data_IF_241213519155
#
_entry.id   IF_241213519155
#
_cell.length_a   1.000
_cell.length_b   1.000
_cell.length_c   1.000
_cell.angle_alpha   90.00
_cell.angle_beta   90.00
_cell.angle_gamma   90.00
#
_symmetry.space_group_name_H-M   'P 1'
#
loop_
_entity.id
_entity.type
_entity.pdbx_description
1 polymer ?
#
# COMPACT_ATOMS: atom_id res chain seq x y z
N UNK A 1 7.87 -11.68 -25.51
CA UNK A 1 7.37 -10.26 -25.76
C UNK A 1 7.91 -9.05 -25.30
N UNK A 2 7.95 -8.38 -23.87
CA UNK A 2 8.75 -7.19 -23.26
C UNK A 2 9.76 -6.80 -23.62
N UNK A 3 10.61 -7.76 -24.21
CA UNK A 3 12.11 -6.96 -24.60
C UNK A 3 11.76 -6.88 -25.77
N UNK A 4 11.10 -7.47 -26.81
CA UNK A 4 10.78 -7.29 -28.40
C UNK A 4 9.75 -6.28 -28.12
N UNK A 5 8.97 -5.40 -27.70
CA UNK A 5 8.40 -4.25 -27.42
C UNK A 5 9.97 -3.31 -27.12
N UNK A 6 10.30 -3.35 -26.30
CA UNK A 6 11.13 -2.49 -25.85
C UNK A 6 12.70 -2.24 -26.92
N UNK A 7 12.53 -3.39 -28.37
CA UNK A 7 13.70 -3.38 -29.14
C UNK A 7 13.12 -2.45 -30.01
N UNK A 8 11.43 -2.77 -30.37
CA UNK A 8 11.11 -2.22 -31.56
C UNK A 8 11.23 -0.68 -31.45
N UNK A 9 10.83 -0.05 -30.17
CA UNK A 9 10.67 1.02 -29.28
C UNK A 9 12.44 2.12 -29.48
N UNK A 10 13.43 1.47 -29.23
CA UNK A 10 14.55 1.85 -29.37
C UNK A 10 14.84 2.14 -31.10
N UNK A 11 14.35 0.71 -32.22
CA UNK A 11 14.95 0.66 -33.65
C UNK A 11 14.13 1.79 -34.07
N UNK A 12 12.72 1.92 -33.92
CA UNK A 12 12.25 3.26 -34.12
C UNK A 12 12.14 4.48 -33.71
N UNK A 13 13.16 4.83 -32.81
CA UNK A 13 13.85 5.80 -32.09
C UNK A 13 12.06 6.40 -31.72
N UNK A 14 11.33 5.97 -30.63
CA UNK A 14 10.33 6.49 -30.23
C UNK A 14 10.46 7.81 -29.51
N UNK A 15 10.11 8.60 -29.66
CA UNK A 15 10.60 9.57 -28.11
C UNK A 15 8.81 9.52 -27.40
N UNK A 16 9.00 8.25 -26.76
CA UNK A 16 8.16 7.64 -25.69
C UNK A 16 8.87 8.12 -24.46
N UNK A 17 8.18 8.38 -23.54
CA UNK A 17 8.84 7.92 -21.74
C UNK A 17 7.17 7.30 -20.85
N UNK A 18 7.11 6.21 -20.65
CA UNK A 18 6.61 5.77 -19.88
C UNK A 18 6.47 4.44 -18.62
N UNK A 19 5.40 4.48 -17.87
CA UNK A 19 6.15 3.76 -16.58
C UNK A 19 5.01 2.37 -16.60
N UNK A 20 5.29 1.61 -16.13
CA UNK A 20 4.84 0.34 -15.53
C UNK A 20 4.41 -0.53 -14.24
N UNK A 21 3.60 -2.16 -14.05
CA UNK A 21 3.79 -2.59 -13.16
C UNK A 21 4.08 -3.66 -13.94
N UNK A 22 5.48 -4.02 -12.63
CA UNK A 22 6.43 -5.32 -12.69
C UNK A 22 6.28 -6.75 -11.56
N UNK A 23 6.28 -7.88 -11.72
CA UNK A 23 6.50 -8.80 -10.62
C UNK A 23 8.19 -8.62 -10.61
N UNK A 24 8.51 -8.55 -9.76
CA UNK A 24 10.09 -8.53 -9.35
C UNK A 24 11.00 -9.71 -9.41
N UNK A 25 10.04 -11.16 -9.52
CA UNK A 25 10.26 -12.40 -9.45
C UNK A 25 10.75 -12.77 -10.87
N UNK A 26 10.19 -12.04 -12.45
CA UNK A 26 10.30 -11.84 -13.68
C UNK A 26 11.08 -10.83 -14.02
N UNK A 27 12.11 -10.01 -13.21
CA UNK A 27 12.55 -8.87 -13.53
C UNK A 27 14.40 -9.44 -13.51
N UNK A 28 15.00 -9.30 -14.67
CA UNK A 28 16.41 -9.07 -14.50
C UNK A 28 16.97 -7.76 -14.66
N UNK A 29 18.54 -7.72 -14.56
CA UNK A 29 19.14 -6.82 -14.80
C UNK A 29 18.93 -5.96 -16.20
N UNK A 30 19.25 -7.04 -17.08
CA UNK A 30 19.56 -6.97 -18.78
C UNK A 30 17.92 -6.19 -18.79
N UNK A 31 16.64 -6.99 -18.56
CA UNK A 31 15.65 -6.57 -18.63
C UNK A 31 14.94 -5.14 -18.28
N UNK A 32 15.84 -4.70 -17.22
CA UNK A 32 15.49 -3.31 -16.47
C UNK A 32 16.42 -2.31 -17.11
N UNK A 33 17.70 -2.79 -17.48
CA UNK A 33 18.16 -1.62 -18.74
C UNK A 33 17.32 -1.76 -19.59
N UNK A 34 17.32 -2.67 -20.80
CA UNK A 34 16.24 -2.42 -21.88
C UNK A 34 15.13 -1.46 -22.14
N UNK A 35 14.78 -1.94 -20.50
CA UNK A 35 13.22 -1.27 -20.50
C UNK A 35 13.43 0.56 -20.57
N UNK A 36 14.45 0.61 -19.33
CA UNK A 36 14.94 2.16 -19.44
C UNK A 36 15.35 2.70 -20.70
N UNK A 37 16.29 2.06 -21.77
CA UNK A 37 16.94 2.63 -22.40
C UNK A 37 15.32 3.09 -23.54
N UNK A 38 14.64 1.83 -23.06
CA UNK A 38 13.34 1.79 -24.11
C UNK A 38 12.29 3.32 -23.48
N UNK A 39 12.28 3.65 -22.61
CA UNK A 39 11.86 5.21 -22.24
C UNK A 39 11.25 4.86 -20.82
N UNK A 40 11.41 3.72 -19.89
CA UNK A 40 10.81 3.43 -18.81
C UNK A 40 11.30 4.40 -17.65
N UNK A 41 10.74 5.20 -17.26
CA UNK A 41 11.27 5.72 -16.12
C UNK A 41 10.80 5.57 -14.41
N UNK A 42 9.58 5.05 -14.60
CA UNK A 42 9.35 4.94 -13.19
C UNK A 42 8.49 3.31 -13.06
N UNK A 43 8.65 2.41 -12.02
CA UNK A 43 7.96 0.91 -11.98
C UNK A 43 7.67 0.99 -10.86
N UNK A 44 6.37 0.33 -10.67
CA UNK A 44 5.26 0.22 -9.86
C UNK A 44 5.29 -1.25 -9.48
N UNK A 45 5.79 -2.00 -7.89
CA UNK A 45 6.26 -3.26 -8.07
C UNK A 45 5.33 -3.59 -6.18
N UNK A 46 4.88 -5.04 -6.95
CA UNK A 46 4.25 -5.44 -5.30
C UNK A 46 5.45 -5.89 -4.29
N UNK A 47 5.66 -5.42 -3.48
CA UNK A 47 6.25 -5.81 -2.16
C UNK A 47 5.40 -6.69 -1.08
N UNK A 48 4.16 -5.78 -0.96
CA UNK A 48 2.75 -6.18 -0.20
C UNK A 48 3.21 -6.71 1.53
N UNK A 49 3.68 -7.20 1.80
CA UNK A 49 4.28 -7.43 3.14
C UNK A 49 5.96 -7.85 3.14
N UNK A 50 6.57 -7.36 4.42
CA UNK A 50 8.18 -7.46 5.00
C UNK A 50 7.77 -8.79 5.79
N UNK A 51 7.12 -9.48 5.93
CA UNK A 51 6.98 -10.46 6.57
C UNK A 51 6.72 -11.79 5.72
N UNK A 52 7.84 -12.54 5.91
CA UNK A 52 7.52 -13.77 5.21
C UNK A 52 6.56 -14.68 5.08
N UNK A 53 5.79 -14.76 6.19
CA UNK A 53 4.34 -15.79 6.61
C UNK A 53 3.16 -14.89 5.71
N UNK A 54 2.98 -13.64 5.88
CA UNK A 54 1.77 -13.09 4.91
C UNK A 54 2.53 -12.87 4.09
N UNK A 55 3.55 -12.62 3.64
CA UNK A 55 4.27 -12.84 2.10
C UNK A 55 3.71 -13.97 1.19
N UNK A 56 4.19 -14.94 1.59
CA UNK A 56 4.56 -16.36 1.05
C UNK A 56 2.87 -17.36 1.16
N UNK A 57 2.11 -17.09 2.48
CA UNK A 57 1.31 -18.09 2.67
C UNK A 57 -0.43 -17.77 2.83
N UNK A 58 -0.26 -15.94 3.04
CA UNK A 58 -1.46 -15.24 3.20
C UNK A 58 -1.65 -14.54 1.75
N UNK A 59 -0.80 -14.25 1.37
CA UNK A 59 -0.81 -13.14 0.07
C UNK A 59 -0.57 -14.16 -1.37
N UNK A 60 0.19 -15.03 -1.07
CA UNK A 60 0.84 -15.92 -2.12
C UNK A 60 1.74 -15.56 -2.92
N UNK A 61 2.57 -14.86 -2.41
CA UNK A 61 3.68 -13.26 -3.41
C UNK A 61 4.43 -15.02 -3.78
N UNK A 62 5.03 -14.69 -4.84
CA UNK A 62 6.25 -15.46 -5.22
C UNK A 62 7.61 -14.69 -5.35
N UNK A 63 7.57 -13.55 -4.69
CA UNK A 63 8.88 -12.54 -5.21
C UNK A 63 9.11 -12.83 -3.56
N UNK A 64 10.73 -12.71 -3.63
CA UNK A 64 11.40 -12.46 -2.17
C UNK A 64 11.84 -10.92 -1.80
N UNK A 65 11.83 -10.89 -0.81
CA UNK A 65 12.47 -9.29 -0.48
C UNK A 65 14.04 -9.21 -1.15
N UNK A 66 14.87 -9.72 -1.31
CA UNK A 66 16.12 -9.90 -1.90
C UNK A 66 15.57 -9.56 -3.39
N UNK A 67 14.87 -10.18 -3.84
CA UNK A 67 14.64 -10.04 -5.61
C UNK A 67 13.48 -8.18 -5.26
N UNK A 68 13.23 -7.99 -4.74
CA UNK A 68 12.89 -6.84 -4.27
C UNK A 68 13.94 -5.51 -4.34
N UNK A 69 14.82 -5.84 -3.41
CA UNK A 69 16.01 -5.13 -3.76
C UNK A 69 16.88 -4.73 -4.18
N UNK A 70 17.26 -6.08 -5.01
CA UNK A 70 18.13 -6.25 -6.31
C UNK A 70 17.09 -5.67 -7.60
N UNK A 71 15.94 -5.72 -7.48
CA UNK A 71 15.16 -4.70 -8.40
C UNK A 71 15.40 -3.05 -8.21
N UNK A 72 15.22 -2.66 -6.79
CA UNK A 72 15.24 -1.25 -6.41
C UNK A 72 17.09 -1.02 -7.05
N UNK A 73 17.90 -2.06 -6.78
CA UNK A 73 19.38 -1.12 -7.17
C UNK A 73 19.77 -0.86 -8.50
N UNK A 74 18.84 -1.72 -9.39
CA UNK A 74 18.91 -1.85 -11.00
C UNK A 74 18.20 -0.60 -11.62
N UNK A 75 16.81 -0.37 -11.25
CA UNK A 75 16.19 0.61 -11.27
C UNK A 75 17.02 1.61 -10.62
N UNK A 76 17.67 2.14 -9.85
CA UNK A 76 18.34 3.34 -9.66
C UNK A 76 19.76 3.70 -10.40
N UNK A 77 20.52 2.27 -10.84
CA UNK A 77 21.58 1.98 -11.49
C UNK A 77 21.24 3.30 -13.26
N UNK A 78 19.63 2.77 -13.26
CA UNK A 78 19.60 2.83 -15.18
C UNK A 78 18.57 4.41 -15.03
N UNK A 79 18.18 4.84 -13.77
CA UNK A 79 17.61 6.11 -13.70
C UNK A 79 16.41 5.51 -13.58
N UNK A 80 15.78 5.02 -13.21
CA UNK A 80 14.31 4.32 -13.15
C UNK A 80 13.75 4.73 -11.98
N UNK A 81 12.85 5.19 -11.68
CA UNK A 81 12.34 5.52 -10.09
C UNK A 81 11.42 4.18 -9.52
N UNK A 82 12.37 3.63 -8.33
CA UNK A 82 11.65 2.06 -7.93
C UNK A 82 10.05 2.80 -7.06
N UNK A 83 9.22 2.09 -7.54
CA UNK A 83 7.80 2.23 -6.19
C UNK A 83 6.99 0.87 -5.72
N UNK A 84 7.55 0.49 -4.67
CA UNK A 84 7.14 -1.02 -4.01
C UNK A 84 5.90 -0.23 -3.49
N UNK A 85 5.21 -1.57 -3.80
CA UNK A 85 3.68 -0.90 -3.33
C UNK A 85 3.88 -1.86 -1.61
N UNK A 86 3.53 -1.61 -0.55
CA UNK A 86 3.01 -2.31 0.57
C UNK A 86 1.44 -2.42 1.44
N UNK A 87 1.14 -3.23 1.40
CA UNK A 87 -0.41 -3.53 2.18
C UNK A 87 -0.64 -3.77 3.94
N UNK A 88 -1.01 -2.90 4.27
CA UNK A 88 -1.41 -3.55 5.90
C UNK A 88 -2.57 -3.91 5.89
N UNK A 89 -2.88 -4.93 7.23
CA UNK A 89 -4.33 -5.46 7.54
C UNK A 89 -4.27 -6.47 7.19
N UNK A 90 -3.63 -7.20 6.45
CA UNK A 90 -3.38 -8.45 5.69
C UNK A 90 -4.39 -9.30 6.91
N UNK A 91 -5.48 -10.46 6.41
CA UNK A 91 -5.78 -11.61 7.20
C UNK A 91 -4.76 -12.50 8.43
N UNK A 92 -5.09 -12.53 9.49
CA UNK A 92 -4.47 -13.02 10.63
C UNK A 92 -2.85 -12.14 10.63
N UNK A 93 -2.98 -10.86 9.92
CA UNK A 93 -1.41 -9.68 10.41
C UNK A 93 -1.35 -9.72 11.99
N UNK A 94 -0.08 -10.45 12.40
CA UNK A 94 0.36 -9.49 13.69
C UNK A 94 0.34 -7.89 13.94
N UNK A 95 0.46 -7.73 14.92
CA UNK A 95 0.97 -5.80 15.04
C UNK A 95 2.85 -6.36 14.79
N UNK A 96 3.58 -7.38 15.20
CA UNK A 96 4.76 -7.64 15.08
C UNK A 96 5.72 -7.62 13.50
N UNK A 97 4.27 -8.56 12.71
CA UNK A 97 4.38 -9.06 11.28
C UNK A 97 4.21 -7.37 10.51
N UNK A 98 3.28 -7.04 11.30
CA UNK A 98 3.26 -5.60 10.31
C UNK A 98 4.46 -4.61 10.87
N UNK A 99 4.96 -4.68 12.10
CA UNK A 99 6.25 -3.76 12.27
C UNK A 99 7.18 -3.81 11.86
N UNK A 100 7.42 -5.64 11.02
CA UNK A 100 8.77 -5.94 9.63
C UNK A 100 8.38 -5.50 8.59
N UNK A 101 7.08 -5.34 8.72
CA UNK A 101 6.78 -4.82 7.14
C UNK A 101 7.58 -3.15 7.32
N UNK A 102 6.67 -2.48 8.55
CA UNK A 102 7.35 -0.78 8.60
C UNK A 102 9.20 -0.87 8.33
N UNK A 103 9.67 -1.35 9.17
CA UNK A 103 10.80 -2.05 8.86
C UNK A 103 11.35 -1.48 7.24
N UNK A 104 11.11 -2.43 6.63
CA UNK A 104 11.54 -2.34 5.57
C UNK A 104 10.51 -1.46 4.69
N UNK A 105 9.75 -1.01 5.34
CA UNK A 105 9.22 0.77 3.97
C UNK A 105 10.83 1.43 4.91
N UNK A 106 10.65 1.77 6.31
CA UNK A 106 11.92 2.55 6.46
C UNK A 106 13.06 2.79 5.95
N UNK A 107 13.78 1.40 5.85
CA UNK A 107 14.68 0.89 5.28
C UNK A 107 15.05 1.81 3.58
N UNK A 108 13.83 1.56 3.29
CA UNK A 108 14.08 1.74 1.42
C UNK A 108 13.03 3.18 0.88
N UNK A 109 12.88 3.80 2.07
CA UNK A 109 11.80 5.06 1.79
C UNK A 109 13.03 6.43 1.30
N UNK A 110 13.93 6.36 1.54
CA UNK A 110 14.97 7.58 0.87
C UNK A 110 15.04 7.23 -0.53
N UNK A 111 15.22 5.90 -1.32
CA UNK A 111 15.53 5.73 -2.15
C UNK A 111 13.85 5.16 -3.40
N UNK A 112 13.22 5.12 -2.63
CA UNK A 112 12.11 4.82 -3.45
C UNK A 112 10.99 5.42 -3.44
N UNK A 113 10.44 5.77 -4.29
CA UNK A 113 8.62 6.29 -4.09
C UNK A 113 7.72 5.50 -3.09
N UNK A 114 7.52 5.54 -2.34
CA UNK A 114 6.42 4.61 -1.64
C UNK A 114 4.60 4.70 -1.66
N UNK A 115 4.20 3.19 -2.01
CA UNK A 115 2.60 3.75 -1.95
C UNK A 115 2.24 2.37 -1.06
N UNK A 116 1.45 3.08 0.12
CA UNK A 116 0.86 1.99 0.81
C UNK A 116 -1.19 1.93 1.25
N UNK A 117 -1.29 0.99 1.27
CA UNK A 117 -3.04 0.92 1.64
C UNK A 117 -2.97 -0.18 2.56
N UNK A 118 -4.52 -0.46 2.84
CA UNK A 118 -4.34 -1.41 4.08
C UNK A 118 -5.95 -2.42 3.25
N UNK A 119 -5.67 -3.61 3.48
CA UNK A 119 -6.68 -4.78 2.82
C UNK A 119 -8.34 -4.14 2.65
N UNK A 120 -8.40 -4.32 0.87
CA UNK A 120 -9.75 -3.92 0.90
C UNK A 120 -10.45 -4.73 0.31
N UNK A 121 -11.46 -5.23 0.83
CA UNK A 121 -12.38 -6.10 0.12
C UNK A 121 -13.18 -5.98 -1.02
N UNK A 122 -13.29 -7.01 -2.26
CA UNK A 122 -13.63 -6.57 -3.59
C UNK A 122 -14.45 -8.01 -3.60
N UNK A 123 -15.17 -7.38 -4.67
CA UNK A 123 -16.56 -8.67 -4.80
C UNK A 123 -15.87 -9.46 -5.83
N UNK A 124 -16.21 -10.75 -5.74
CA UNK A 124 -15.96 -11.91 -6.48
C UNK A 124 -14.83 -12.60 -6.15
N UNK A 125 -13.74 -11.97 -4.70
CA UNK A 125 -12.08 -12.15 -4.30
C UNK A 125 -12.25 -13.56 -3.56
N UNK A 126 -11.41 -14.62 -3.22
CA UNK A 126 -11.86 -15.39 -2.52
C UNK A 126 -11.60 -14.39 -0.52
N UNK A 127 -10.96 -13.71 -0.46
CA UNK A 127 -10.90 -12.15 0.38
C UNK A 127 -12.53 -11.93 0.56
N UNK A 128 -13.07 -11.67 -0.86
CA UNK A 128 -14.62 -11.57 0.31
C UNK A 128 -15.15 -12.72 0.85
N UNK A 129 -15.28 -13.97 0.23
CA UNK A 129 -16.10 -15.16 0.79
C UNK A 129 -15.33 -15.46 2.14
N UNK A 130 -14.47 -15.51 2.43
CA UNK A 130 -13.61 -15.17 3.83
C UNK A 130 -14.40 -14.11 4.73
N UNK A 131 -14.36 -12.69 4.05
CA UNK A 131 -14.63 -11.45 4.96
C UNK A 131 -16.35 -11.66 5.63
N UNK A 132 -17.57 -13.05 4.34
CA UNK A 132 -18.42 -13.47 4.98
C UNK A 132 -18.42 -14.02 6.18
N UNK A 133 -17.83 -14.95 6.03
CA UNK A 133 -17.94 -16.47 7.28
C UNK A 133 -17.12 -15.97 8.24
N UNK A 134 -15.99 -14.34 8.13
CA UNK A 134 -15.79 -14.20 9.38
C UNK A 134 -16.50 -12.96 9.95
N UNK A 135 -17.58 -12.76 9.59
CA UNK A 135 -18.45 -11.55 9.76
C UNK A 135 -17.63 -10.16 9.85
N UNK A 136 -17.04 -9.88 8.78
CA UNK A 136 -16.35 -8.57 8.16
C UNK A 136 -17.28 -7.86 7.44
N UNK A 137 -18.05 -8.73 6.71
CA UNK A 137 -19.25 -8.28 5.58
C UNK A 137 -20.35 -9.05 6.49
N UNK A 138 -21.70 -8.12 6.71
CA UNK A 138 -22.93 -8.53 7.23
C UNK A 138 -23.62 -9.97 6.08
N UNK A 139 -24.27 -11.14 6.69
CA UNK A 139 -24.62 -11.83 5.44
C UNK A 139 -25.73 -11.05 4.23
N UNK A 140 -26.46 -9.83 4.84
CA UNK A 140 -27.27 -8.94 3.80
C UNK A 140 -26.29 -7.85 2.85
N UNK A 141 -25.29 -8.09 3.15
CA UNK A 141 -24.40 -6.67 2.61
C UNK A 141 -24.18 -6.93 0.75
N UNK A 142 -24.78 -5.53 0.37
CA UNK A 142 -24.89 -5.54 -0.64
C UNK A 142 -24.12 -4.24 -1.51
N UNK A 143 -22.97 -4.54 -2.81
CA UNK A 143 -21.82 -3.60 -3.32
C UNK A 143 -22.83 -2.45 -3.87
N UNK A 144 -24.21 -2.68 -3.89
CA UNK A 144 -24.79 -1.29 -4.42
C UNK A 144 -25.45 -0.39 -3.73
N UNK A 145 -25.15 -0.84 -2.36
CA UNK A 145 -25.46 0.12 -1.43
C UNK A 145 -24.41 1.39 -1.30
N UNK A 146 -24.20 2.39 -1.09
CA UNK A 146 -23.08 3.22 -0.78
C UNK A 146 -22.84 3.41 0.30
N UNK A 147 -23.61 3.17 1.15
CA UNK A 147 -23.08 3.41 2.75
C UNK A 147 -24.04 2.39 3.48
N UNK A 148 -23.28 1.39 4.53
CA UNK A 148 -23.31 -0.14 5.24
C UNK A 148 -22.57 0.76 6.46
N UNK A 149 -22.95 1.23 7.28
CA UNK A 149 -22.30 1.36 8.40
C UNK A 149 -21.85 0.17 9.65
N UNK A 150 -22.38 -1.39 8.94
CA UNK A 150 -21.46 -1.94 9.76
C UNK A 150 -20.48 -2.51 8.94
N UNK A 151 -20.21 -1.75 8.21
CA UNK A 151 -18.76 -2.19 7.55
C UNK A 151 -17.80 -1.29 7.51
N UNK A 152 -16.53 -1.42 7.68
CA UNK A 152 -15.14 -0.68 8.04
C UNK A 152 -15.04 0.57 6.54
N UNK A 153 -14.85 1.64 6.70
CA UNK A 153 -14.40 2.34 5.19
C UNK A 153 -13.80 3.62 6.05
N UNK A 154 -12.83 3.98 5.37
CA UNK A 154 -12.11 5.23 5.37
C UNK A 154 -11.62 5.81 4.23
N UNK A 155 -13.08 7.20 4.12
CA UNK A 155 -13.31 7.37 2.64
C UNK A 155 -12.01 8.65 2.36
N UNK A 156 -11.93 9.26 3.76
CA UNK A 156 -11.22 10.40 3.24
C UNK A 156 -9.10 10.07 2.79
N UNK A 157 -9.28 8.54 3.41
CA UNK A 157 -7.61 7.97 2.89
C UNK A 157 -7.82 6.83 2.21
N UNK A 158 -8.94 5.93 1.85
CA UNK A 158 -8.40 4.75 1.38
C UNK A 158 -9.88 4.49 0.35
N UNK A 159 -10.58 5.40 0.79
CA UNK A 159 -11.88 5.41 -0.43
C UNK A 159 -13.11 4.65 0.42
N UNK A 160 -14.15 4.14 -0.75
CA UNK A 160 -14.85 3.72 0.24
C UNK A 160 -15.23 2.11 0.06
N UNK A 161 -14.23 1.25 -0.46
CA UNK A 161 -14.26 -0.08 -0.24
C UNK A 161 -14.40 -0.28 1.01
N UNK A 162 -14.96 -1.64 1.54
CA UNK A 162 -14.24 -2.17 2.82
C UNK A 162 -13.23 -2.45 2.87
N UNK A 163 -12.47 -2.22 4.25
CA UNK A 163 -11.65 -2.66 4.93
C UNK A 163 -11.44 -4.14 5.46
N UNK A 164 -10.65 -4.83 5.18
CA UNK A 164 -10.66 -6.32 6.01
C UNK A 164 -9.72 -5.97 7.03
N UNK A 165 -9.83 -5.79 8.37
CA UNK A 165 -9.82 -5.34 10.10
C UNK A 165 -10.07 -6.82 10.33
N UNK A 166 -9.13 -7.40 10.70
CA UNK A 166 -8.53 -8.63 11.70
C UNK A 166 -8.07 -8.91 13.26
N UNK A 167 -6.64 -8.75 13.29
CA UNK A 167 -5.55 -8.63 14.36
C UNK A 167 -5.34 -7.52 14.80
N UNK A 168 -5.06 -6.51 13.99
CA UNK A 168 -4.19 -4.87 13.87
C UNK A 168 -5.77 -4.22 14.56
N UNK A 169 -5.54 -3.49 15.85
CA UNK A 169 -6.34 -2.30 16.42
C UNK A 169 -5.92 -1.17 15.19
N UNK A 170 -7.38 -0.31 15.36
CA UNK A 170 -7.60 0.31 15.19
C UNK A 170 -5.87 1.98 15.53
N UNK A 171 -6.00 1.48 16.56
CA UNK A 171 -4.39 2.23 17.30
C UNK A 171 -3.60 2.27 16.57
N UNK A 172 -3.38 0.52 16.41
CA UNK A 172 -2.04 0.00 15.17
C UNK A 172 -2.15 0.77 13.49
N UNK A 173 -3.22 -0.05 13.13
CA UNK A 173 -3.63 0.61 11.84
C UNK A 173 -3.08 1.87 11.85
N UNK A 174 -3.55 2.92 12.78
CA UNK A 174 -3.74 4.73 12.77
C UNK A 174 -2.08 4.86 12.96
N UNK A 175 -1.76 3.99 14.00
CA UNK A 175 0.43 4.38 13.86
C UNK A 175 1.05 3.82 12.90
N UNK A 176 0.83 3.11 11.80
CA UNK A 176 1.43 2.79 10.68
C UNK A 176 0.92 3.58 9.68
N UNK A 177 -0.28 4.16 9.31
CA UNK A 177 -0.79 4.90 8.58
C UNK A 177 -0.22 6.78 8.93
N UNK A 178 0.28 6.80 10.28
CA UNK A 178 1.11 7.82 10.46
C UNK A 178 2.37 7.89 10.15
N UNK A 179 2.76 6.84 10.60
CA UNK A 179 4.47 6.68 10.70
C UNK A 179 4.51 6.71 8.79
N UNK A 180 4.28 6.10 8.07
CA UNK A 180 4.36 6.57 6.73
C UNK A 180 4.15 7.84 5.91
N UNK A 181 2.44 8.89 6.73
CA UNK A 181 2.52 10.24 6.28
C UNK A 181 3.60 10.57 6.51
N UNK A 182 4.12 10.48 7.63
CA UNK A 182 5.25 11.35 8.01
C UNK A 182 6.72 11.30 7.54
N UNK A 183 6.96 10.00 6.67
CA UNK A 183 7.69 9.92 5.75
C UNK A 183 7.56 10.43 4.39
N UNK A 184 6.42 10.96 4.08
CA UNK A 184 5.53 12.22 3.31
C UNK A 184 5.92 13.62 3.72
N UNK A 185 7.12 14.97 3.07
CA UNK A 185 7.12 15.90 3.18
C UNK A 185 6.02 16.57 3.10
N UNK A 186 5.21 16.53 2.62
CA UNK A 186 4.06 17.78 2.27
C UNK A 186 2.68 17.03 2.79
N UNK A 187 1.92 16.60 4.07
CA UNK A 187 1.20 16.14 4.14
C UNK A 187 0.47 16.99 5.19
N UNK A 188 -0.90 17.28 4.92
CA UNK A 188 -1.75 17.77 5.23
C UNK A 188 -3.04 17.29 6.10
N UNK A 189 -3.37 17.29 7.32
CA UNK A 189 -4.55 16.42 7.68
C UNK A 189 -6.06 17.35 7.46
N UNK A 190 -5.17 18.84 7.70
CA UNK A 190 -6.34 20.04 7.50
C UNK A 190 -7.10 20.13 6.62
N UNK A 191 -6.88 19.51 5.04
CA UNK A 191 -7.21 19.43 4.21
C UNK A 191 -8.31 18.65 4.06
N UNK A 192 -8.07 17.44 4.78
CA UNK A 192 -8.93 16.15 4.97
C UNK A 192 -10.07 16.63 5.81
N UNK A 193 -10.45 17.29 7.06
CA UNK A 193 -11.45 17.67 8.09
C UNK A 193 -12.57 17.88 7.13
N UNK A 194 -12.68 18.43 6.25
CA UNK A 194 -14.07 18.34 5.52
C UNK A 194 -14.98 17.10 5.04
N UNK A 195 -13.94 16.74 4.48
CA UNK A 195 -14.39 15.08 3.78
C UNK A 195 -14.42 14.18 5.38
N UNK A 196 -13.72 14.14 6.59
CA UNK A 196 -14.03 13.48 7.20
C UNK A 196 -15.34 13.61 8.36
N UNK A 197 -15.58 15.01 8.46
CA UNK A 197 -16.64 15.50 8.93
C UNK A 197 -17.79 15.25 7.82
N UNK A 198 -17.45 15.31 6.44
CA UNK A 198 -19.07 14.59 6.13
C UNK A 198 -19.17 13.19 5.62
N UNK A 199 -18.00 12.36 6.31
CA UNK A 199 -18.05 10.81 6.49
C UNK A 199 -18.48 10.27 8.21
N UNK A 200 -18.91 10.94 8.74
CA UNK A 200 -19.12 10.14 10.02
C UNK A 200 -20.60 10.17 10.35
N UNK A 201 -21.17 8.67 9.94
CA UNK A 201 -22.40 7.99 10.04
C UNK A 201 -22.81 7.46 11.32
N UNK A 202 -21.67 6.71 11.92
CA UNK A 202 -22.08 5.75 12.97
C UNK A 202 -20.99 6.18 14.40
N UNK A 203 -21.34 6.47 15.58
CA UNK A 203 -20.76 5.92 17.05
C UNK A 203 -19.50 5.25 16.52
N UNK A 204 -19.34 4.24 15.79
CA UNK A 204 -18.00 3.65 15.18
C UNK A 204 -16.60 4.58 14.30
N UNK A 205 -17.71 5.18 13.71
CA UNK A 205 -16.62 5.97 12.76
C UNK A 205 -16.29 7.32 13.90
N UNK A 206 -17.41 7.95 14.68
CA UNK A 206 -16.96 9.06 15.71
C UNK A 206 -15.36 8.26 16.40
N UNK A 207 -15.48 6.92 16.80
CA UNK A 207 -14.63 6.26 17.55
C UNK A 207 -13.25 6.34 16.82
N UNK A 208 -13.53 5.68 15.34
CA UNK A 208 -12.42 5.37 14.58
C UNK A 208 -11.58 7.05 14.65
N UNK A 209 -12.39 7.91 14.10
CA UNK A 209 -11.71 9.23 14.16
C UNK A 209 -10.98 9.63 15.00
N UNK A 210 -11.69 9.77 16.34
CA UNK A 210 -10.75 10.10 17.58
C UNK A 210 -9.69 9.43 17.71
N UNK A 211 -9.79 7.96 17.48
CA UNK A 211 -7.88 7.16 17.41
C UNK A 211 -7.06 8.10 16.42
N UNK A 212 -7.63 8.19 15.27
CA UNK A 212 -6.70 8.49 14.50
C UNK A 212 -6.19 10.06 15.11
N UNK A 213 -7.41 10.97 15.36
CA UNK A 213 -6.74 12.14 15.71
C UNK A 213 -5.82 12.03 17.02
N UNK A 214 -6.11 10.79 17.99
CA UNK A 214 -4.82 10.89 18.75
C UNK A 214 -3.61 10.66 18.47
N UNK A 215 -3.68 9.16 17.86
CA UNK A 215 -2.60 9.20 17.27
C UNK A 215 -1.60 10.50 16.48
N UNK A 216 -2.09 10.69 15.76
CA UNK A 216 -2.06 12.28 14.56
C UNK A 216 -1.00 13.32 16.06
N UNK A 217 -1.75 13.86 17.35
CA UNK A 217 -1.23 14.14 18.43
C UNK A 217 0.41 13.50 19.11
N UNK A 218 -0.06 12.52 19.12
CA UNK A 218 1.01 11.54 19.96
C UNK A 218 2.36 11.54 18.63
N UNK A 219 1.97 11.87 17.48
CA UNK A 219 3.32 11.73 16.49
C UNK A 219 3.33 13.03 16.31
N UNK A 220 2.93 13.78 16.43
CA UNK A 220 3.33 15.83 16.38
C UNK A 220 3.82 15.83 17.70
N UNK A 221 3.48 15.47 18.97
CA UNK A 221 4.13 15.76 20.18
C UNK A 221 5.89 15.20 19.99
N UNK A 222 5.58 13.97 19.88
CA UNK A 222 7.16 13.13 19.43
C UNK A 222 7.94 13.71 18.79
N UNK A 223 7.57 14.02 17.59
CA UNK A 223 8.39 15.22 16.32
C UNK A 223 8.44 16.37 17.26
N UNK A 224 8.38 16.90 17.84
CA UNK A 224 8.27 18.04 18.36
C UNK A 224 9.32 18.01 19.98
N UNK A 225 9.41 17.28 20.48
CA UNK A 225 10.35 16.40 21.94
C UNK A 225 11.57 16.26 20.87
N UNK A 226 12.05 15.62 19.86
CA UNK A 226 12.84 15.37 19.08
C UNK A 226 13.36 16.39 18.60
N UNK A 227 12.77 17.54 18.51
CA UNK A 227 13.70 18.67 18.16
C UNK A 227 14.31 19.28 19.22
#
# INVERSE_FOLDING_TARGET
RTAQICDLIIERQLDIHWYCEVRVDLMTRALTEKMAKAGMFYAGFGIESGNQRIAQDIVKKKATLDQAYQFIEWAHEFGVIPNPFFIFSHPTETWQEAQETMAVIEKVKDRCDISVALTHIYPGTELEKRAYKEGKLPPDFTWTNERDTRVVVLPAAQGHAPLYVDKLSWWQISDLMFRFAGAKKNFSLLRKVPTVLRNIYSVGDVKRYAILFLVFLKHKLKKMLKR
#
